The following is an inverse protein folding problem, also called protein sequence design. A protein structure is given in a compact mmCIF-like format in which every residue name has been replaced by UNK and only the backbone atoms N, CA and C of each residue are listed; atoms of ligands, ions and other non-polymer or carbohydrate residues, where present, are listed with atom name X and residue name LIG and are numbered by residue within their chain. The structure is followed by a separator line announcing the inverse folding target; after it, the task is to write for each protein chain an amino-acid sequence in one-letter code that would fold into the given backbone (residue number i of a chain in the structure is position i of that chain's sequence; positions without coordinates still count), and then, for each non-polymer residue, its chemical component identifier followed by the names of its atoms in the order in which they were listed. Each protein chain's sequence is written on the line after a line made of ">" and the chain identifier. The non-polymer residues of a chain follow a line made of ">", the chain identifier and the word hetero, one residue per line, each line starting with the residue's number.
data_IF_220270392739
#
_entry.id   IF_220270392739
#
_cell.length_a   1.000
_cell.length_b   1.000
_cell.length_c   1.000
_cell.angle_alpha   90.00
_cell.angle_beta   90.00
_cell.angle_gamma   90.00
#
_symmetry.space_group_name_H-M   'P 1'
#
loop_
_entity.id
_entity.type
_entity.pdbx_description
1 polymer ?
#
# COMPACT_ATOMS: atom_id res chain seq x y z
N UNK A 1 -26.91 22.46 -24.30
CA UNK A 1 -27.29 21.18 -23.60
C UNK A 1 -26.85 21.42 -22.27
N UNK A 2 -27.84 21.86 -21.50
CA UNK A 2 -27.49 21.30 -19.88
C UNK A 2 -26.61 20.18 -19.28
N UNK A 3 -25.95 19.71 -19.06
CA UNK A 3 -25.24 18.62 -18.85
C UNK A 3 -26.53 18.24 -17.67
N UNK A 4 -27.28 17.38 -17.75
CA UNK A 4 -27.82 16.59 -16.29
C UNK A 4 -27.14 16.46 -15.21
N UNK A 5 -26.76 16.62 -14.45
CA UNK A 5 -26.03 16.31 -13.05
C UNK A 5 -26.62 14.68 -12.82
N UNK A 6 -26.27 13.79 -13.44
CA UNK A 6 -26.57 12.37 -12.30
C UNK A 6 -26.45 12.39 -11.24
N UNK A 7 -27.59 12.78 -10.50
CA UNK A 7 -27.72 12.36 -8.94
C UNK A 7 -26.97 11.30 -8.84
N UNK A 8 -25.50 11.20 -7.35
CA UNK A 8 -24.83 10.32 -6.89
C UNK A 8 -25.81 9.41 -6.50
N UNK A 9 -25.33 8.10 -7.12
CA UNK A 9 -26.36 6.88 -5.98
C UNK A 9 -25.82 7.43 -4.11
N UNK A 10 -27.10 7.03 -3.41
CA UNK A 10 -27.29 7.36 -2.13
C UNK A 10 -25.68 6.76 -1.39
N UNK A 11 -25.28 5.48 -2.06
CA UNK A 11 -24.04 5.19 -1.62
C UNK A 11 -22.63 5.61 -1.38
N UNK A 12 -22.91 6.38 -3.09
CA UNK A 12 -22.05 7.43 -3.38
C UNK A 12 -21.37 8.65 -2.55
N UNK A 13 -22.77 9.02 -2.54
CA UNK A 13 -23.12 10.88 -1.62
C UNK A 13 -22.74 10.59 0.06
N UNK A 14 -23.40 8.89 0.48
CA UNK A 14 -22.73 9.03 1.71
C UNK A 14 -21.06 8.56 2.21
N UNK A 15 -20.98 7.91 1.34
CA UNK A 15 -19.30 7.72 1.41
C UNK A 15 -18.66 8.67 1.14
N UNK A 16 -18.91 9.46 0.05
CA UNK A 16 -18.03 10.91 0.10
C UNK A 16 -17.97 11.26 1.06
N UNK A 17 -19.57 11.73 1.70
CA UNK A 17 -19.36 12.36 2.83
C UNK A 17 -18.35 11.86 4.05
N UNK A 18 -18.55 10.47 4.04
CA UNK A 18 -17.06 9.83 4.93
C UNK A 18 -16.60 9.84 5.02
N UNK A 19 -16.12 10.09 3.23
CA UNK A 19 -14.12 10.59 3.13
C UNK A 19 -13.93 11.88 3.24
N UNK A 20 -15.01 12.67 3.35
CA UNK A 20 -14.66 14.06 3.74
C UNK A 20 -14.55 14.35 5.24
N UNK A 21 -15.34 13.82 5.87
CA UNK A 21 -14.95 13.80 7.28
C UNK A 21 -13.61 13.32 7.74
N UNK A 22 -13.33 12.12 7.09
CA UNK A 22 -12.00 11.35 7.63
C UNK A 22 -10.83 12.09 6.65
N UNK A 23 -11.23 12.74 5.75
CA UNK A 23 -9.58 13.67 5.28
C UNK A 23 -9.97 14.71 6.34
N UNK A 24 -11.35 15.44 7.04
CA UNK A 24 -10.93 16.49 7.78
C UNK A 24 -10.27 16.27 9.34
N UNK A 25 -10.13 14.65 9.39
CA UNK A 25 -9.26 14.14 10.67
C UNK A 25 -7.86 13.84 10.58
N UNK A 26 -7.33 14.05 9.30
CA UNK A 26 -6.29 14.46 9.13
C UNK A 26 -5.29 15.85 9.52
N UNK A 27 -4.09 16.15 9.81
CA UNK A 27 -3.66 17.98 9.98
C UNK A 27 -3.00 18.18 8.84
N UNK A 28 -2.23 16.71 7.79
CA UNK A 28 -2.10 17.69 6.49
C UNK A 28 -2.73 16.64 4.88
N UNK A 29 -2.65 16.79 3.87
CA UNK A 29 -3.02 16.11 2.61
C UNK A 29 -3.01 14.55 3.09
N UNK A 30 -3.90 13.85 3.31
CA UNK A 30 -4.15 12.62 3.36
C UNK A 30 -3.84 11.57 2.09
N UNK A 31 -3.56 10.53 2.79
CA UNK A 31 -3.42 9.22 1.29
C UNK A 31 -4.89 8.42 1.39
N UNK A 32 -5.27 8.09 0.12
CA UNK A 32 -6.31 7.53 -0.21
C UNK A 32 -5.71 6.13 -0.21
N UNK A 33 -6.23 5.27 0.24
CA UNK A 33 -5.63 3.81 0.09
C UNK A 33 -6.25 2.89 -0.65
N UNK A 34 -6.50 2.96 -1.89
CA UNK A 34 -7.35 2.39 -2.97
C UNK A 34 -6.90 0.66 -3.41
N UNK A 35 -6.54 0.02 -2.68
CA UNK A 35 -5.68 -1.26 -2.65
C UNK A 35 -6.80 -2.60 -2.25
N UNK A 36 -7.73 -2.53 -2.33
CA UNK A 36 -9.06 -3.28 -2.40
C UNK A 36 -9.69 -3.22 -3.60
N UNK A 37 -10.14 -4.39 -3.86
CA UNK A 37 -11.18 -4.09 -5.18
C UNK A 37 -12.32 -3.34 -5.31
N UNK A 38 -12.38 -2.69 -7.12
CA UNK A 38 -12.88 -1.57 -7.32
C UNK A 38 -14.48 -2.15 -7.11
N UNK A 39 -14.39 -1.38 -5.56
CA UNK A 39 -15.71 -1.23 -5.36
C UNK A 39 -16.68 -0.04 -5.97
N UNK A 40 -17.39 -0.01 -6.94
CA UNK A 40 -18.03 1.00 -7.59
C UNK A 40 -18.53 2.46 -6.94
N UNK A 41 -18.81 2.42 -5.70
CA UNK A 41 -19.20 3.59 -4.29
C UNK A 41 -17.68 4.02 -4.41
N UNK A 42 -16.79 3.19 -3.60
CA UNK A 42 -15.62 3.99 -3.31
C UNK A 42 -14.69 4.57 -4.66
N UNK A 43 -14.73 4.16 -5.70
CA UNK A 43 -14.47 4.84 -7.26
C UNK A 43 -15.18 6.03 -6.97
N UNK A 44 -16.53 6.07 -7.20
CA UNK A 44 -17.46 7.10 -7.24
C UNK A 44 -17.08 8.56 -6.30
N UNK A 45 -16.37 7.96 -4.91
CA UNK A 45 -16.44 8.65 -3.67
C UNK A 45 -15.30 9.63 -3.71
N UNK A 46 -14.17 8.50 -3.98
CA UNK A 46 -13.13 9.15 -4.53
C UNK A 46 -12.68 10.04 -5.69
N UNK A 47 -13.61 9.83 -6.59
CA UNK A 47 -13.77 11.02 -8.19
C UNK A 47 -14.46 12.20 -7.74
N UNK A 48 -14.89 11.79 -6.53
CA UNK A 48 -15.99 13.34 -6.41
C UNK A 48 -15.10 14.29 -5.63
N UNK A 49 -14.19 13.77 -4.21
CA UNK A 49 -13.49 14.29 -3.89
C UNK A 49 -12.33 15.34 -4.97
N UNK A 50 -12.02 14.23 -5.72
CA UNK A 50 -11.06 15.14 -7.00
C UNK A 50 -11.77 16.31 -7.79
N UNK A 51 -12.94 15.48 -8.26
CA UNK A 51 -13.71 16.93 -8.79
C UNK A 51 -13.97 17.99 -8.20
N UNK A 52 -13.98 18.12 -6.80
CA UNK A 52 -14.42 19.51 -5.75
C UNK A 52 -12.76 19.84 -5.43
N UNK A 53 -11.71 19.37 -5.86
CA UNK A 53 -10.79 19.80 -5.71
C UNK A 53 -10.22 19.43 -4.01
N UNK A 54 -10.32 18.33 -3.29
CA UNK A 54 -9.60 17.89 -1.96
C UNK A 54 -8.15 17.73 -2.49
N UNK A 55 -7.48 18.06 -1.56
CA UNK A 55 -5.61 17.47 -1.84
C UNK A 55 -5.84 16.33 -0.97
N UNK A 56 -5.57 15.04 -1.98
CA UNK A 56 -5.27 13.98 -1.42
C UNK A 56 -4.02 13.46 -2.35
N UNK A 57 -3.08 12.47 -1.40
CA UNK A 57 -2.38 11.58 -2.37
C UNK A 57 -3.13 10.36 -2.55
N UNK A 58 -2.34 9.45 -3.26
CA UNK A 58 -3.46 8.06 -3.83
C UNK A 58 -2.41 6.95 -4.00
N UNK A 59 -2.79 5.84 -3.85
CA UNK A 59 -1.88 4.21 -3.68
C UNK A 59 -3.00 3.52 -4.01
N UNK A 60 -2.76 2.37 -4.66
CA UNK A 60 -1.91 2.45 -5.31
C UNK A 60 -1.48 3.51 -6.38
N UNK A 61 -0.17 3.74 -7.25
CA UNK A 61 0.04 4.64 -8.18
C UNK A 61 -0.88 5.07 -9.48
N UNK A 62 -0.94 3.50 -10.00
CA UNK A 62 -1.99 3.48 -10.87
C UNK A 62 -3.11 4.16 -11.18
N UNK A 63 -4.15 4.51 -9.81
CA UNK A 63 -5.09 5.32 -9.30
C UNK A 63 -4.92 6.74 -9.88
N UNK A 64 -3.68 6.78 -9.88
CA UNK A 64 -3.62 8.25 -10.24
C UNK A 64 -3.58 8.92 -11.74
N UNK A 65 -3.68 8.01 -12.49
CA UNK A 65 -4.01 8.06 -13.96
C UNK A 65 -5.13 8.18 -14.31
N UNK A 66 -6.52 7.11 -13.48
CA UNK A 66 -7.80 7.17 -13.76
C UNK A 66 -8.30 8.85 -13.32
N UNK A 67 -7.13 9.35 -12.16
CA UNK A 67 -7.95 10.65 -11.96
C UNK A 67 -7.34 11.61 -12.13
N UNK A 68 -6.53 11.68 -13.76
CA UNK A 68 -5.67 12.51 -14.61
C UNK A 68 -4.20 12.96 -14.44
N UNK A 69 -3.43 11.88 -13.96
CA UNK A 69 -2.15 11.92 -13.35
C UNK A 69 -1.77 12.93 -12.56
N UNK A 70 -2.66 13.99 -11.92
CA UNK A 70 -2.39 14.92 -11.16
C UNK A 70 -2.70 14.69 -9.85
N UNK A 71 -2.75 13.80 -9.74
CA UNK A 71 -3.01 13.17 -7.72
C UNK A 71 -1.42 12.60 -7.42
N UNK A 72 -0.77 13.18 -6.38
CA UNK A 72 0.52 12.80 -6.17
C UNK A 72 0.12 11.28 -5.59
N UNK A 73 1.36 10.51 -5.79
CA UNK A 73 1.07 9.15 -5.53
C UNK A 73 2.35 8.34 -4.42
N UNK A 74 3.25 9.64 -3.51
CA UNK A 74 3.95 9.21 -2.60
C UNK A 74 2.88 9.18 -1.07
N UNK A 75 2.95 8.39 -0.52
CA UNK A 75 1.96 7.63 0.65
C UNK A 75 2.71 8.96 1.95
N UNK A 76 1.14 9.59 2.45
CA UNK A 76 1.16 10.61 3.40
C UNK A 76 1.52 9.66 4.61
N UNK A 77 1.37 10.38 5.49
CA UNK A 77 1.20 9.87 7.13
C UNK A 77 -0.03 9.82 7.59
N UNK A 78 -1.64 10.43 6.62
CA UNK A 78 -2.66 10.30 7.21
C UNK A 78 -2.73 9.25 6.27
N UNK A 79 -3.70 8.20 6.42
CA UNK A 79 -3.97 6.53 5.46
C UNK A 79 -5.11 6.95 5.74
N UNK A 80 -6.30 6.99 4.76
CA UNK A 80 -7.41 6.73 4.62
C UNK A 80 -7.46 5.43 3.99
N UNK A 81 -7.86 4.25 4.42
CA UNK A 81 -8.45 2.65 4.15
C UNK A 81 -10.14 2.75 3.58
N UNK A 82 -10.75 1.74 2.82
CA UNK A 82 -11.77 1.44 2.84
C UNK A 82 -11.95 -0.06 3.23
N UNK A 83 -12.76 -0.62 4.19
CA UNK A 83 -13.26 -1.98 4.89
C UNK A 83 -14.50 -2.10 4.26
N UNK A 84 -15.11 -3.15 3.66
CA UNK A 84 -16.69 -3.75 3.42
C UNK A 84 -16.43 -4.64 4.46
N UNK A 85 -17.59 -4.54 5.16
CA UNK A 85 -18.53 -5.91 5.80
C UNK A 85 -20.13 -5.64 5.91
N UNK A 86 -19.95 -6.84 4.97
CA UNK A 86 -20.99 -7.27 4.83
C UNK A 86 -21.86 -6.20 2.96
N UNK A 87 -22.85 -5.35 3.15
CA UNK A 87 -23.07 -4.52 2.18
C UNK A 87 -22.75 -3.04 2.49
N UNK A 88 -21.80 -2.87 3.60
CA UNK A 88 -21.37 -1.87 3.62
C UNK A 88 -20.06 -1.33 3.79
N UNK A 89 -19.36 -0.35 3.05
CA UNK A 89 -18.08 0.16 3.43
C UNK A 89 -17.97 1.30 4.32
N UNK A 90 -17.00 0.98 5.08
CA UNK A 90 -16.83 1.95 5.71
C UNK A 90 -15.42 2.65 5.43
N UNK A 91 -15.09 3.99 6.03
CA UNK A 91 -13.94 4.70 5.78
C UNK A 91 -13.37 4.08 7.08
N UNK A 92 -11.70 4.45 7.48
CA UNK A 92 -10.82 3.99 8.26
C UNK A 92 -10.12 4.98 8.12
N UNK A 93 -9.84 5.80 9.14
CA UNK A 93 -8.53 6.48 9.11
C UNK A 93 -7.72 6.41 9.63
N UNK A 94 -6.51 6.65 9.55
CA UNK A 94 -4.93 6.15 10.42
C UNK A 94 -4.28 6.79 9.93
N UNK A 95 -4.35 8.13 11.04
CA UNK A 95 -3.63 9.48 11.31
C UNK A 95 -2.44 9.63 12.29
N UNK A 96 -1.19 9.28 11.16
CA UNK A 96 0.11 8.79 11.90
C UNK A 96 1.31 9.88 11.67
N UNK A 97 0.59 11.77 11.47
CA UNK A 97 1.26 12.56 11.13
C UNK A 97 1.53 12.85 12.60
N UNK A 98 1.00 12.50 13.67
CA UNK A 98 1.18 12.79 15.00
C UNK A 98 2.76 11.88 15.41
N UNK A 99 2.49 10.78 14.88
CA UNK A 99 3.34 9.47 14.75
C UNK A 99 4.72 10.05 14.37
N UNK A 100 4.47 10.48 13.55
CA UNK A 100 6.20 10.99 13.17
C UNK A 100 7.00 11.52 13.58
N UNK A 101 6.66 12.14 15.22
CA UNK A 101 7.49 12.73 15.94
C UNK A 101 7.32 11.70 17.19
N UNK A 102 7.09 10.48 17.34
CA UNK A 102 7.01 9.22 18.22
C UNK A 102 8.49 8.36 17.88
N UNK A 103 8.71 8.41 19.20
CA UNK A 103 10.30 7.03 18.68
C UNK A 103 9.08 5.91 18.89
N UNK A 104 9.51 5.24 17.80
CA UNK A 104 9.20 4.05 17.59
C UNK A 104 10.18 2.72 18.86
N UNK A 105 10.18 1.75 19.28
CA UNK A 105 10.76 0.91 19.66
C UNK A 105 10.92 -0.21 18.33
N UNK A 106 11.96 -1.05 18.18
CA UNK A 106 12.68 -1.93 16.86
C UNK A 106 11.71 -3.18 17.59
N UNK A 107 11.05 -3.92 17.11
CA UNK A 107 10.25 -5.03 17.45
C UNK A 107 10.56 -6.17 16.64
N UNK A 108 10.99 -6.13 15.40
CA UNK A 108 10.93 -6.71 14.16
C UNK A 108 12.21 -6.33 13.68
N UNK A 109 13.66 -7.05 12.78
CA UNK A 109 14.58 -6.25 12.06
C UNK A 109 15.03 -7.48 11.42
N UNK A 110 15.43 -6.88 10.12
CA UNK A 110 15.69 -8.16 8.56
C UNK A 110 16.75 -9.15 9.52
N UNK A 111 17.52 -8.80 9.90
CA UNK A 111 18.21 -10.19 10.24
C UNK A 111 17.59 -11.31 11.13
N UNK A 112 16.33 -10.90 11.93
CA UNK A 112 15.47 -11.78 12.74
C UNK A 112 14.98 -12.22 12.08
N UNK A 113 14.21 -12.24 10.52
CA UNK A 113 13.69 -12.59 9.38
C UNK A 113 14.37 -13.95 8.67
N UNK A 114 13.36 -15.07 8.71
CA UNK A 114 13.53 -15.83 7.81
C UNK A 114 12.88 -16.10 6.63
N UNK A 115 13.52 -16.12 5.32
CA UNK A 115 12.63 -16.39 3.61
C UNK A 115 12.44 -17.31 3.65
N UNK A 116 11.62 -17.87 3.20
CA UNK A 116 11.68 -18.45 2.40
C UNK A 116 10.88 -18.31 0.78
N UNK A 117 11.50 -19.34 -0.19
CA UNK A 117 11.10 -18.79 -1.81
C UNK A 117 9.50 -19.31 -2.13
N UNK A 118 9.15 -18.67 -3.03
CA UNK A 118 7.81 -18.56 -3.70
C UNK A 118 7.66 -18.27 -4.76
N UNK A 119 6.94 -19.35 -5.73
CA UNK A 119 6.87 -18.72 -6.87
C UNK A 119 8.37 -19.24 -8.15
N UNK A 120 8.28 -19.16 -9.44
CA UNK A 120 9.15 -19.81 -9.55
C UNK A 120 10.58 -18.64 -10.36
N UNK A 121 11.53 -18.42 -10.32
CA UNK A 121 12.71 -17.53 -10.40
C UNK A 121 13.61 -17.51 -10.16
N UNK A 122 15.26 -16.85 -10.15
CA UNK A 122 16.12 -17.25 -9.61
C UNK A 122 16.45 -16.44 -8.28
N UNK A 123 16.58 -17.36 -7.21
CA UNK A 123 16.90 -16.56 -6.06
C UNK A 123 18.34 -16.45 -5.43
N UNK A 124 18.91 -15.38 -4.92
CA UNK A 124 19.96 -15.10 -4.22
C UNK A 124 19.32 -14.89 -2.78
N UNK A 125 20.04 -15.76 -1.91
CA UNK A 125 19.36 -15.72 -0.26
C UNK A 125 20.18 -15.02 0.20
N UNK A 126 21.22 -15.06 -0.08
CA UNK A 126 22.26 -14.00 0.32
C UNK A 126 22.35 -12.37 0.59
N UNK A 127 21.91 -12.15 -0.43
CA UNK A 127 21.34 -10.42 -0.88
C UNK A 127 19.98 -10.64 -0.98
N UNK A 128 19.09 -11.35 -0.29
CA UNK A 128 17.43 -11.31 -0.62
C UNK A 128 16.98 -10.65 -1.72
N UNK A 129 17.59 -11.17 -3.16
CA UNK A 129 17.43 -10.51 -4.22
C UNK A 129 16.72 -12.07 -5.17
N UNK A 130 15.60 -11.78 -5.86
CA UNK A 130 14.84 -12.35 -7.12
C UNK A 130 14.78 -11.54 -7.74
N UNK A 131 14.64 -12.68 -9.15
CA UNK A 131 15.13 -12.33 -10.21
C UNK A 131 14.23 -13.19 -11.29
N UNK A 132 14.41 -12.93 -12.83
CA UNK A 132 13.32 -13.64 -13.80
C UNK A 132 13.48 -13.03 -14.84
N UNK A 133 13.88 -13.47 -15.93
CA UNK A 133 13.64 -12.90 -17.17
C UNK A 133 12.31 -13.37 -18.12
N UNK A 134 11.43 -14.16 -17.26
CA UNK A 134 10.22 -14.19 -17.89
C UNK A 134 9.41 -13.58 -16.82
N UNK A 135 8.05 -12.94 -17.36
CA UNK A 135 7.20 -12.57 -16.38
C UNK A 135 6.85 -13.65 -15.37
N UNK A 136 6.82 -13.44 -14.16
CA UNK A 136 6.45 -14.56 -12.97
C UNK A 136 5.67 -13.49 -12.14
N UNK A 137 4.88 -14.27 -11.16
CA UNK A 137 4.81 -13.84 -9.76
C UNK A 137 5.47 -14.81 -8.61
N UNK A 138 6.63 -14.21 -8.34
CA UNK A 138 7.87 -14.84 -7.21
C UNK A 138 8.05 -13.93 -6.49
N UNK A 139 8.50 -14.57 -5.17
CA UNK A 139 9.21 -13.36 -4.35
C UNK A 139 9.55 -14.58 -3.10
N UNK A 140 10.16 -13.72 -1.50
CA UNK A 140 10.30 -14.43 -0.65
C UNK A 140 9.13 -14.24 0.13
N UNK A 141 9.17 -15.21 0.83
CA UNK A 141 7.95 -15.07 2.31
C UNK A 141 8.91 -15.68 3.27
N UNK A 142 8.20 -14.14 4.31
CA UNK A 142 8.90 -14.31 5.74
C UNK A 142 8.53 -15.47 6.47
N UNK A 143 8.68 -16.01 7.57
CA UNK A 143 8.36 -17.04 8.75
C UNK A 143 6.81 -16.12 8.91
N UNK A 144 5.79 -17.10 9.44
CA UNK A 144 4.86 -16.33 10.25
C UNK A 144 5.31 -15.43 11.60
N UNK A 145 4.83 -14.33 11.24
CA UNK A 145 5.35 -13.47 12.41
C UNK A 145 4.02 -12.66 13.44
N UNK A 146 3.72 -12.92 14.63
CA UNK A 146 2.29 -12.35 15.30
C UNK A 146 2.75 -11.03 16.05
N UNK A 147 2.33 -9.87 16.55
CA UNK A 147 2.51 -8.88 16.78
C UNK A 147 1.39 -8.27 17.67
N UNK A 148 1.77 -8.39 19.13
CA UNK A 148 0.51 -7.83 20.21
C UNK A 148 0.09 -6.76 19.40
N UNK A 149 -1.61 -6.71 19.78
CA UNK A 149 -2.66 -5.61 19.15
C UNK A 149 -1.95 -4.03 19.06
N UNK A 150 -1.75 -3.20 18.27
CA UNK A 150 -1.17 -1.79 18.40
C UNK A 150 -1.32 -1.50 17.21
N UNK A 151 -0.30 0.09 16.89
CA UNK A 151 0.27 -0.07 16.14
C UNK A 151 1.41 0.45 15.45
N UNK A 152 1.64 0.48 14.21
CA UNK A 152 3.34 -0.39 13.56
C UNK A 152 3.36 0.25 12.58
N UNK A 153 5.30 0.70 12.53
CA UNK A 153 5.82 1.41 11.61
C UNK A 153 6.90 0.56 10.92
N UNK A 154 6.63 0.03 9.37
CA UNK A 154 7.21 -0.51 8.68
C UNK A 154 8.51 0.36 8.17
N UNK A 155 9.44 0.41 7.93
CA UNK A 155 10.84 0.73 7.15
C UNK A 155 11.20 -0.13 6.39
N UNK A 156 11.50 0.27 5.28
CA UNK A 156 12.41 -1.22 4.15
C UNK A 156 13.32 0.00 3.52
N UNK A 157 14.31 -0.73 2.84
CA UNK A 157 15.29 -0.33 1.41
C UNK A 157 14.83 -0.98 0.53
N UNK A 158 14.61 -1.10 -1.11
CA UNK A 158 14.57 -1.80 -1.99
C UNK A 158 15.32 -1.28 -2.92
N UNK A 159 16.12 -2.55 -3.93
CA UNK A 159 16.69 -2.08 -4.69
C UNK A 159 15.94 -2.81 -5.88
N UNK A 160 15.26 -2.04 -7.59
CA UNK A 160 14.61 -2.60 -8.37
C UNK A 160 15.62 -2.72 -9.76
N UNK A 161 15.12 -3.58 -10.40
CA UNK A 161 15.07 -3.30 -12.15
C UNK A 161 14.25 -4.12 -12.24
N UNK A 162 12.93 -3.59 -12.86
CA UNK A 162 11.85 -4.77 -13.04
C UNK A 162 10.80 -4.21 -13.78
N UNK A 163 10.09 -4.77 -14.66
CA UNK A 163 8.71 -4.47 -15.54
C UNK A 163 7.63 -5.18 -15.13
N UNK A 164 6.61 -4.61 -15.34
CA UNK A 164 5.55 -5.08 -15.72
C UNK A 164 4.99 -5.65 -16.77
N UNK A 165 4.14 -6.77 -16.88
CA UNK A 165 3.65 -7.60 -18.14
C UNK A 165 2.38 -6.81 -18.96
N UNK A 166 2.15 -5.42 -17.80
CA UNK A 166 1.03 -5.05 -18.43
C UNK A 166 1.05 -3.47 -17.82
N UNK A 167 0.79 -2.51 -18.54
CA UNK A 167 1.07 -1.07 -18.93
C UNK A 167 -0.01 -0.76 -17.70
N UNK A 168 0.39 0.07 -16.58
CA UNK A 168 0.22 0.00 -15.36
C UNK A 168 -0.26 -0.67 -14.08
N UNK A 169 0.20 -1.64 -14.52
CA UNK A 169 0.40 -2.89 -13.14
C UNK A 169 1.73 -2.83 -12.39
N UNK A 170 1.33 -3.19 -11.13
CA UNK A 170 2.89 -3.68 -10.75
C UNK A 170 4.36 -4.82 -11.42
N UNK A 171 5.24 -4.09 -11.62
CA UNK A 171 6.45 -5.23 -11.43
C UNK A 171 6.66 -5.96 -10.62
N UNK A 172 6.22 -5.63 -8.96
CA UNK A 172 7.04 -6.30 -8.07
C UNK A 172 6.02 -5.51 -6.72
N UNK A 173 6.70 -5.61 -5.45
CA UNK A 173 6.06 -5.06 -4.30
C UNK A 173 7.00 -5.88 -2.96
N UNK A 174 6.58 -5.14 -2.04
CA UNK A 174 6.45 -5.54 -0.70
C UNK A 174 5.06 -5.75 0.55
N UNK A 175 4.74 -6.58 1.14
CA UNK A 175 3.48 -6.86 1.31
C UNK A 175 3.34 -7.36 2.29
N UNK A 176 2.02 -7.37 3.10
CA UNK A 176 1.74 -8.30 3.69
C UNK A 176 1.10 -9.16 3.44
N UNK A 177 1.24 -10.77 3.09
CA UNK A 177 0.90 -11.81 2.28
C UNK A 177 -0.50 -12.20 2.34
N UNK A 178 -0.73 -12.44 0.80
CA UNK A 178 -2.29 -13.05 0.93
C UNK A 178 -3.07 -11.65 1.20
N UNK A 179 -2.73 -10.50 1.84
CA UNK A 179 -3.72 -9.33 2.98
C UNK A 179 -3.93 -8.67 1.77
N UNK A 180 -2.77 -7.22 1.58
CA UNK A 180 -2.32 -6.36 1.31
C UNK A 180 -1.01 -5.43 1.01
N UNK A 181 -0.73 -4.92 0.10
CA UNK A 181 -0.07 -3.91 -0.58
C UNK A 181 0.17 -3.58 0.64
N UNK A 182 1.98 -3.49 0.64
CA UNK A 182 2.36 -2.32 1.83
C UNK A 182 3.17 -1.40 0.50
N UNK A 183 3.73 -1.62 -0.67
CA UNK A 183 4.05 -0.98 -1.79
C UNK A 183 4.47 -1.84 -3.01
N UNK A 184 3.88 -1.07 -4.05
CA UNK A 184 4.03 -1.56 -5.45
C UNK A 184 5.55 -1.25 -5.95
N UNK A 185 5.75 -1.68 -6.52
CA UNK A 185 7.02 -0.99 -7.53
C UNK A 185 6.46 -1.32 -8.68
N UNK A 186 6.46 0.68 -9.35
CA UNK A 186 5.23 0.68 -10.68
C UNK A 186 6.54 1.64 -11.52
N UNK A 187 7.46 1.83 -11.00
CA UNK A 187 8.49 2.49 -11.94
C UNK A 187 9.51 1.32 -12.29
N UNK A 188 10.48 1.67 -13.25
CA UNK A 188 11.32 0.31 -13.91
C UNK A 188 12.47 0.07 -13.53
N UNK A 189 12.95 1.18 -12.92
CA UNK A 189 14.42 0.92 -11.98
C UNK A 189 14.35 1.78 -11.03
N UNK A 190 15.14 1.67 -9.74
CA UNK A 190 15.43 2.58 -8.65
C UNK A 190 16.60 1.52 -7.45
N UNK A 191 17.14 2.61 -6.69
CA UNK A 191 18.38 2.64 -5.99
C UNK A 191 18.34 2.92 -4.21
N UNK A 192 18.14 2.20 -3.78
CA UNK A 192 17.92 2.94 -1.68
C UNK A 192 17.09 2.99 -1.66
N UNK A 193 15.37 2.71 -2.37
CA UNK A 193 14.70 4.10 -2.18
C UNK A 193 13.60 3.07 -0.86
N UNK A 194 13.91 4.11 -0.34
CA UNK A 194 12.82 3.68 1.03
C UNK A 194 11.69 4.12 1.06
N UNK A 195 11.37 2.75 1.49
CA UNK A 195 9.87 2.54 1.80
C UNK A 195 9.18 2.46 3.74
N UNK A 196 8.51 3.25 3.93
CA UNK A 196 7.74 3.65 5.02
C UNK A 196 5.98 3.01 4.74
N UNK A 197 5.77 2.22 5.98
CA UNK A 197 4.49 2.05 5.93
C UNK A 197 3.69 1.98 7.23
N UNK A 198 2.58 2.75 7.55
CA UNK A 198 2.16 2.56 9.21
C UNK A 198 0.71 1.35 8.88
N UNK A 199 1.10 0.40 10.05
CA UNK A 199 -0.03 -0.85 10.04
C UNK A 199 -0.93 -0.43 11.63
N UNK A 200 -1.64 -1.15 11.77
CA UNK A 200 -2.41 -1.99 12.61
C UNK A 200 -2.52 -3.28 13.15
N UNK A 201 -1.75 -3.84 14.02
CA UNK A 201 -1.53 -5.36 14.25
C UNK A 201 -3.10 -5.55 15.17
N UNK A 202 -3.32 -6.48 14.66
CA UNK A 202 -4.96 -7.25 15.47
C UNK A 202 -4.51 -8.51 16.19
N UNK A 203 -3.51 -8.66 16.86
CA UNK A 203 -3.13 -9.80 16.83
C UNK A 203 -2.71 -10.94 16.46
N UNK A 204 -3.36 -10.82 14.98
CA UNK A 204 -3.41 -12.09 14.16
C UNK A 204 -1.94 -12.34 13.59
N UNK A 205 -1.92 -13.65 13.04
CA UNK A 205 -0.36 -14.29 12.58
C UNK A 205 -0.56 -13.56 11.28
N UNK A 206 0.49 -13.08 10.70
CA UNK A 206 0.77 -12.83 9.29
C UNK A 206 1.95 -12.80 8.64
N UNK A 207 2.33 -13.08 7.21
CA UNK A 207 4.00 -12.61 6.94
C UNK A 207 4.03 -11.43 6.41
N UNK A 208 4.81 -11.57 5.84
CA UNK A 208 5.37 -10.22 5.03
C UNK A 208 6.12 -11.08 3.36
N UNK A 209 5.83 -10.17 2.60
CA UNK A 209 6.47 -11.13 0.92
C UNK A 209 6.87 -9.93 0.38
N UNK A 210 7.79 -9.91 -0.50
CA UNK A 210 8.49 -8.99 -1.26
C UNK A 210 8.77 -9.40 -2.43
N UNK A 211 8.97 -9.31 -4.01
CA UNK A 211 9.95 -10.00 -5.21
C UNK A 211 8.55 -8.84 -6.25
N UNK A 212 8.83 -9.76 -7.51
CA UNK A 212 8.39 -9.55 -8.62
C UNK A 212 6.87 -10.26 -8.68
N UNK A 213 5.97 -9.13 -9.26
CA UNK A 213 4.63 -9.62 -9.02
C UNK A 213 3.99 -8.84 -7.83
N UNK A 214 2.93 -9.88 -7.34
CA UNK A 214 2.21 -9.16 -6.28
C UNK A 214 0.64 -8.73 -7.10
N UNK A 215 -0.04 -9.82 -6.90
CA UNK A 215 -1.37 -9.10 -7.97
C UNK A 215 -1.40 -9.19 -9.57
N UNK A 216 -0.15 -9.17 -10.18
CA UNK A 216 0.26 -8.90 -11.20
C UNK A 216 1.86 -9.93 -11.73
N UNK A 217 2.16 -9.76 -12.31
CA UNK A 217 3.62 -10.71 -13.14
C UNK A 217 4.21 -9.55 -13.39
N UNK A 218 5.65 -9.63 -13.27
CA UNK A 218 6.61 -9.05 -13.36
C UNK A 218 7.94 -9.48 -14.00
N UNK A 219 8.99 -8.94 -14.69
CA UNK A 219 10.45 -9.33 -15.01
C UNK A 219 11.54 -9.07 -14.31
N UNK A 220 13.30 -8.81 -14.55
CA UNK A 220 14.01 -8.28 -13.86
C UNK A 220 14.13 -8.77 -12.37
N UNK A 221 14.52 -7.90 -11.72
CA UNK A 221 15.25 -7.96 -10.39
C UNK A 221 14.22 -7.36 -9.21
N UNK A 222 14.22 -8.11 -7.68
CA UNK A 222 13.63 -7.02 -6.86
C UNK A 222 14.71 -7.89 -5.69
N UNK A 223 15.44 -6.64 -4.35
CA UNK A 223 16.00 -7.29 -3.69
C UNK A 223 15.05 -5.98 -2.64
N UNK A 224 15.34 -6.78 -1.38
CA UNK A 224 15.25 -6.27 0.22
C UNK A 224 16.56 -6.09 0.58
N UNK A 225 17.15 -4.62 0.95
CA UNK A 225 17.93 -4.34 1.57
C UNK A 225 17.92 -4.27 3.26
N UNK A 226 17.09 -3.38 3.60
CA UNK A 226 16.59 -3.33 5.22
C UNK A 226 15.39 -3.57 5.39
N UNK A 227 15.00 -3.72 6.80
CA UNK A 227 13.52 -3.69 6.96
C UNK A 227 13.67 -3.91 8.33
N UNK A 228 12.89 -3.18 8.97
CA UNK A 228 12.47 -2.90 10.68
C UNK A 228 10.79 -2.70 10.91
N UNK A 229 10.41 -2.99 12.20
CA UNK A 229 9.19 -2.84 12.20
C UNK A 229 9.16 -2.32 13.07
N UNK A 230 8.71 -1.09 13.91
CA UNK A 230 8.95 -0.42 14.98
C UNK A 230 7.37 -0.59 15.79
N UNK A 231 7.26 -0.69 17.04
CA UNK A 231 5.92 -0.64 17.49
C UNK A 231 6.01 1.08 18.09
N UNK A 232 4.87 1.74 17.82
CA UNK A 232 4.50 3.11 18.37
C UNK A 232 4.21 3.25 19.53
N UNK A 233 4.65 4.23 20.05
CA UNK A 233 3.97 4.51 21.89
C UNK A 233 2.29 4.73 21.52
N UNK A 234 1.56 4.28 22.14
CA UNK A 234 0.20 4.81 22.18
C UNK A 234 0.73 6.56 22.55
N UNK A 235 -0.40 7.32 22.20
CA UNK A 235 -0.38 8.59 23.39
C UNK A 235 -1.24 8.34 24.36
#
# INVERSE_FOLDING_TARGET
>A
MVAVAKTPDENIARLYSDLEEATQRCTSTPTINMNQPLWEPTVGAVSAAYRNGQAFSITPSFWSIIFGGRVPTEPTHCVTSFTQKNDRISVDVKDYENIGKIEGSAVINLDTLVFEQYGTALFDKGSLRVSSESFTDAGFLSQELTLPAGSYRINATLNWSATSEKHGSNAGHLSFHGKSMIYAINDSTATNTPVTAYFTSDGQPFRLSFGLGGWSTGKGSVQLKSLKIEQLKQQ
#
